data_IF_246247448038
#
_entry.id   IF_246247448038
#
_cell.length_a   1.000
_cell.length_b   1.000
_cell.length_c   1.000
_cell.angle_alpha   90.00
_cell.angle_beta   90.00
_cell.angle_gamma   90.00
#
_symmetry.space_group_name_H-M   'P 1'
#
loop_
_entity.id
_entity.type
_entity.pdbx_description
1 polymer ?
#
# COMPACT_ATOMS: atom_id res chain seq x y z
N UNK A 1 8.13 1.89 -18.62
CA UNK A 1 7.31 1.26 -19.43
C UNK A 1 6.60 1.32 -19.12
N UNK A 2 5.62 1.89 -19.64
CA UNK A 2 3.81 1.99 -19.44
C UNK A 2 3.47 0.29 -18.98
N UNK A 3 2.77 -0.17 -18.06
CA UNK A 3 2.28 -1.30 -17.66
C UNK A 3 1.13 -1.82 -18.96
N UNK A 4 1.87 -2.98 -19.68
CA UNK A 4 0.46 -3.55 -20.77
C UNK A 4 -0.37 -3.89 -20.13
N UNK A 5 -1.05 -4.30 -18.79
CA UNK A 5 -1.63 -5.30 -17.72
C UNK A 5 -2.08 -4.78 -16.57
N UNK A 6 -2.73 -4.39 -15.72
CA UNK A 6 -3.06 -3.95 -14.69
C UNK A 6 -4.07 -4.88 -13.90
N UNK A 7 -3.41 -5.40 -12.78
CA UNK A 7 -4.75 -6.29 -12.27
C UNK A 7 -5.14 -5.18 -10.61
N UNK A 8 -6.50 -5.19 -10.61
CA UNK A 8 -6.87 -4.19 -9.08
C UNK A 8 -7.25 -5.15 -8.76
N UNK A 9 -6.98 -5.58 -7.30
CA UNK A 9 -7.23 -6.59 -6.35
C UNK A 9 -8.05 -5.72 -5.42
N UNK A 10 -9.11 -6.10 -4.32
CA UNK A 10 -10.02 -5.33 -3.96
C UNK A 10 -10.66 -6.63 -2.92
N UNK A 11 -10.47 -5.96 -1.71
CA UNK A 11 -11.43 -7.19 -0.77
C UNK A 11 -11.18 -6.75 0.34
N UNK A 12 -12.06 -7.57 1.44
CA UNK A 12 -11.76 -7.70 3.39
C UNK A 12 -10.25 -8.08 3.84
N UNK A 13 -10.33 -7.56 5.08
CA UNK A 13 -8.93 -7.97 5.69
C UNK A 13 -8.85 -9.38 5.80
N UNK A 14 -8.10 -9.95 5.99
CA UNK A 14 -7.37 -11.49 5.92
C UNK A 14 -8.21 -12.19 4.75
N UNK A 15 -8.67 -11.89 3.77
CA UNK A 15 -8.84 -12.62 2.80
C UNK A 15 -8.39 -13.02 1.90
N UNK A 16 -6.92 -13.21 1.77
CA UNK A 16 -6.13 -13.57 0.93
C UNK A 16 -5.36 -13.09 -0.04
N UNK A 17 -5.88 -11.50 -0.21
CA UNK A 17 -5.42 -10.89 -1.28
C UNK A 17 -3.91 -10.93 -1.72
N UNK A 18 -2.92 -10.55 -0.12
CA UNK A 18 -1.91 -10.31 -0.53
C UNK A 18 -1.15 -11.72 -0.41
N UNK A 19 -1.68 -12.63 -0.41
CA UNK A 19 -1.09 -13.95 -0.79
C UNK A 19 -0.96 -14.60 -2.36
N UNK A 20 -2.70 -14.18 -2.62
CA UNK A 20 -2.74 -14.32 -4.11
C UNK A 20 -1.82 -13.50 -5.32
N UNK A 21 -1.52 -11.87 -4.78
CA UNK A 21 -0.66 -11.35 -5.38
C UNK A 21 0.75 -11.79 -5.79
N UNK A 22 1.26 -11.86 -4.34
CA UNK A 22 2.62 -12.16 -4.00
C UNK A 22 2.77 -13.76 -4.97
N UNK A 23 1.86 -14.94 -4.69
CA UNK A 23 1.60 -15.88 -6.17
C UNK A 23 2.26 -15.79 -6.90
N UNK A 24 0.99 -14.48 -7.92
CA UNK A 24 1.35 -13.89 -9.24
C UNK A 24 2.71 -13.44 -9.39
N UNK A 25 3.27 -12.63 -8.86
CA UNK A 25 4.48 -11.74 -8.52
C UNK A 25 5.54 -13.08 -8.87
N UNK A 26 5.75 -14.26 -8.35
CA UNK A 26 6.53 -15.33 -8.47
C UNK A 26 6.43 -16.12 -9.45
N UNK A 27 5.23 -16.28 -10.26
CA UNK A 27 5.11 -17.67 -11.28
C UNK A 27 5.33 -16.41 -12.44
N UNK A 28 5.08 -14.76 -12.31
CA UNK A 28 5.50 -13.86 -13.41
C UNK A 28 6.66 -13.63 -13.82
N UNK A 29 7.55 -13.37 -12.83
CA UNK A 29 8.83 -12.99 -12.35
C UNK A 29 9.09 -11.65 -12.17
N UNK A 30 9.85 -11.03 -11.00
CA UNK A 30 9.93 -9.74 -10.23
C UNK A 30 10.35 -8.81 -11.76
N UNK A 31 10.99 -9.41 -13.12
CA UNK A 31 11.23 -8.47 -13.91
C UNK A 31 10.03 -7.78 -15.20
N UNK A 32 8.99 -8.95 -14.43
CA UNK A 32 8.07 -8.78 -15.44
C UNK A 32 6.72 -8.43 -14.54
N UNK A 33 6.35 -8.42 -13.68
CA UNK A 33 5.16 -7.81 -12.66
C UNK A 33 6.06 -7.49 -11.32
N UNK A 34 5.50 -6.28 -10.81
CA UNK A 34 5.38 -5.39 -9.77
C UNK A 34 4.16 -5.28 -8.85
N UNK A 35 4.62 -5.11 -7.55
CA UNK A 35 3.38 -5.18 -6.88
C UNK A 35 2.76 -3.68 -6.49
N UNK A 36 2.13 -2.94 -6.34
CA UNK A 36 2.11 -1.48 -6.11
C UNK A 36 0.75 -1.98 -4.90
N UNK A 37 1.08 -0.88 -3.76
CA UNK A 37 0.14 -1.14 -2.29
C UNK A 37 -0.30 0.42 -2.73
N UNK A 38 -1.37 1.06 -2.31
CA UNK A 38 -2.10 2.10 -2.76
C UNK A 38 -1.61 2.66 -1.46
N UNK A 39 -1.62 1.73 -0.31
CA UNK A 39 -1.72 2.39 0.97
C UNK A 39 -0.40 2.71 1.22
N UNK A 40 0.81 2.27 0.73
CA UNK A 40 2.26 2.43 1.09
C UNK A 40 2.90 3.82 1.20
N UNK A 41 2.20 4.85 -0.09
CA UNK A 41 2.92 6.10 0.45
C UNK A 41 2.22 6.60 1.26
N UNK A 42 0.95 6.20 1.59
CA UNK A 42 0.12 7.19 3.27
C UNK A 42 0.97 6.34 4.64
N UNK A 43 1.52 4.92 4.39
CA UNK A 43 2.27 4.86 5.72
C UNK A 43 3.58 5.58 5.49
N UNK A 44 4.25 5.93 4.62
CA UNK A 44 5.36 6.59 4.66
C UNK A 44 5.23 7.55 5.06
N UNK A 45 4.44 8.31 4.69
CA UNK A 45 4.20 10.20 5.25
C UNK A 45 3.27 10.02 6.63
N UNK A 46 3.24 9.26 7.05
CA UNK A 46 2.13 8.75 8.49
C UNK A 46 3.36 8.46 9.34
N UNK A 47 4.67 7.30 8.98
CA UNK A 47 5.34 7.13 9.87
C UNK A 47 6.36 8.31 9.93
N UNK A 48 6.60 9.38 9.12
CA UNK A 48 7.96 10.54 9.04
C UNK A 48 7.04 11.06 10.07
N UNK A 49 5.70 11.57 9.84
CA UNK A 49 5.04 12.20 10.54
C UNK A 49 4.72 11.97 12.22
N UNK A 50 4.82 10.88 12.38
CA UNK A 50 4.48 10.82 13.82
C UNK A 50 5.73 9.60 14.30
N UNK A 51 7.36 9.38 14.06
CA UNK A 51 8.26 9.31 14.03
C UNK A 51 7.99 7.51 14.41
N UNK A 52 7.52 7.04 13.30
CA UNK A 52 7.14 5.61 13.55
C UNK A 52 8.48 4.68 12.79
N UNK A 53 8.32 3.54 13.30
CA UNK A 53 8.80 2.78 12.21
C UNK A 53 8.36 1.83 11.00
N UNK A 54 8.79 2.48 9.61
CA UNK A 54 8.16 2.48 8.43
C UNK A 54 8.17 0.85 8.06
N UNK A 55 9.13 0.21 8.61
CA UNK A 55 9.16 -1.73 7.75
C UNK A 55 8.28 -2.18 8.61
N UNK A 56 8.03 -1.93 9.96
CA UNK A 56 7.46 -2.34 10.54
C UNK A 56 5.75 -2.02 10.61
N UNK A 57 5.48 -0.54 10.21
CA UNK A 57 3.94 -0.30 9.91
C UNK A 57 3.76 -0.64 8.65
N UNK A 58 5.03 -1.33 6.92
CA UNK A 58 4.92 -1.41 6.38
C UNK A 58 4.72 -3.38 6.27
N UNK A 59 4.88 -4.24 7.25
CA UNK A 59 4.37 -5.90 7.56
C UNK A 59 3.05 -5.94 8.27
N UNK A 60 2.62 -6.95 7.97
CA UNK A 60 1.17 -7.67 8.27
C UNK A 60 1.79 -8.02 9.87
N UNK A 61 2.15 -7.47 10.51
CA UNK A 61 2.40 -8.02 12.41
C UNK A 61 1.65 -6.40 12.59
N UNK A 62 1.78 -6.99 14.68
CA UNK A 62 0.71 -6.09 15.25
C UNK A 62 1.10 -4.87 15.63
N UNK A 63 2.28 -4.65 15.49
CA UNK A 63 2.91 -3.09 15.55
C UNK A 63 1.84 -2.57 14.27
N UNK A 64 1.35 -2.58 13.28
CA UNK A 64 0.85 -1.99 12.33
C UNK A 64 -1.05 -1.76 12.84
N UNK A 65 -1.19 -2.75 13.17
CA UNK A 65 -2.49 -2.79 13.86
C UNK A 65 -2.54 -1.59 15.04
N UNK A 66 -1.80 -1.30 15.79
CA UNK A 66 -2.03 -0.22 16.70
C UNK A 66 -2.59 0.85 16.13
N UNK A 67 -1.73 1.17 14.76
CA UNK A 67 -1.61 2.21 14.04
C UNK A 67 -2.93 2.73 13.26
N UNK A 68 -3.45 1.13 12.54
CA UNK A 68 -4.50 1.38 11.89
C UNK A 68 -5.47 2.43 11.47
N UNK A 69 -6.05 2.04 12.70
CA UNK A 69 -7.52 3.45 13.18
C UNK A 69 -6.99 4.48 12.97
N UNK A 70 -6.22 4.96 13.52
CA UNK A 70 -5.30 6.49 13.50
C UNK A 70 -5.00 6.95 12.41
N UNK A 71 -4.14 6.09 11.55
CA UNK A 71 -3.61 6.33 10.33
C UNK A 71 -4.77 6.57 9.24
N UNK A 72 -5.91 5.92 9.23
CA UNK A 72 -7.28 5.98 8.47
C UNK A 72 -7.46 7.38 8.44
N UNK A 73 -7.98 7.61 10.28
CA UNK A 73 -8.45 9.14 10.28
C UNK A 73 -7.75 9.98 10.22
N UNK A 74 -6.39 10.21 10.55
CA UNK A 74 -5.58 10.73 10.02
C UNK A 74 -5.36 11.42 8.25
N UNK A 75 -5.19 10.26 7.72
CA UNK A 75 -5.30 10.56 6.41
C UNK A 75 -6.49 11.19 5.34
N UNK A 76 -7.90 10.70 5.73
CA UNK A 76 -8.81 11.92 5.90
C UNK A 76 -9.16 13.09 6.22
N UNK A 77 -8.27 13.41 7.01
CA UNK A 77 -7.47 14.72 7.65
C UNK A 77 -7.13 15.52 6.56
N UNK A 78 -5.87 14.94 6.24
CA UNK A 78 -4.97 15.77 5.30
C UNK A 78 -5.19 15.49 3.80
N UNK A 79 -6.23 14.31 3.28
CA UNK A 79 -7.04 14.57 1.90
C UNK A 79 -7.62 15.88 1.90
N UNK A 80 -8.19 16.16 2.65
CA UNK A 80 -9.21 17.44 2.49
C UNK A 80 -10.28 17.07 1.64
N UNK A 81 -10.54 15.75 1.33
CA UNK A 81 -11.57 15.08 0.71
C UNK A 81 -10.86 15.17 -1.23
N UNK A 82 -10.10 14.84 -0.69
CA UNK A 82 -9.11 14.93 -2.35
C UNK A 82 -8.86 12.66 -2.13
N UNK A 83 -9.50 11.88 -2.87
CA UNK A 83 -9.16 10.77 -3.01
C UNK A 83 -8.07 10.50 -3.97
N UNK A 84 -8.16 11.96 -4.66
CA UNK A 84 -5.96 11.13 -5.13
C UNK A 84 -5.11 11.05 -5.28
N UNK A 85 -4.76 11.41 -3.91
CA UNK A 85 -3.52 12.01 -2.76
C UNK A 85 -2.36 11.02 -3.04
N UNK A 86 -2.82 10.03 -2.76
CA UNK A 86 -1.83 8.44 -2.78
C UNK A 86 -1.58 7.66 -3.44
N UNK A 87 -2.12 7.84 -4.97
CA UNK A 87 -2.29 6.74 -6.29
C UNK A 87 -1.38 7.32 -7.17
N UNK A 88 -0.61 8.44 -7.12
CA UNK A 88 0.24 9.60 -7.95
C UNK A 88 1.38 9.02 -7.35
N UNK A 89 2.06 8.84 -6.19
CA UNK A 89 3.61 8.26 -5.87
C UNK A 89 3.82 7.53 -6.21
N UNK A 90 2.92 6.29 -6.10
CA UNK A 90 3.64 4.97 -6.72
C UNK A 90 3.84 4.91 -8.08
N UNK A 91 2.51 5.23 -9.09
CA UNK A 91 2.87 4.83 -10.55
C UNK A 91 4.06 5.26 -11.27
N UNK A 92 4.81 6.87 -10.83
CA UNK A 92 6.07 6.74 -11.36
C UNK A 92 7.02 5.92 -11.22
N UNK A 93 6.85 4.56 -10.59
CA UNK A 93 7.79 3.35 -10.57
C UNK A 93 7.98 2.61 -11.50
N UNK A 94 6.65 2.44 -12.15
CA UNK A 94 6.49 1.21 -12.98
C UNK A 94 7.02 1.82 -14.73
#
# INVERSE_FOLDING_TARGET
MAPKIIFLFSGKRKSGKDYICEKIKTLLGEEKCSILRISGPLKGLYAENHNLNLTELMSDGPYKENYRRDMINWSDRIRGGKSRLFLQSDLRFC
#
